data_IF_517862061171
#
_entry.id   IF_517862061171
#
_cell.length_a   1.000
_cell.length_b   1.000
_cell.length_c   1.000
_cell.angle_alpha   90.00
_cell.angle_beta   90.00
_cell.angle_gamma   90.00
#
_symmetry.space_group_name_H-M   'P 1'
#
loop_
_entity.id
_entity.type
_entity.pdbx_description
1 polymer ?
#
# COMPACT_ATOMS: atom_id res chain seq x y z
N UNK A 1 -16.33 18.16 2.99
CA UNK A 1 -14.85 17.88 3.81
C UNK A 1 -15.10 16.59 2.69
N UNK A 2 -13.99 16.96 1.49
CA UNK A 2 -13.90 15.65 0.54
C UNK A 2 -13.18 14.77 1.60
N UNK A 3 -13.48 12.92 1.02
CA UNK A 3 -13.37 12.70 2.54
C UNK A 3 -12.21 11.45 1.65
N UNK A 4 -11.30 10.29 1.75
CA UNK A 4 -10.60 9.79 0.46
C UNK A 4 -10.72 8.23 1.48
N UNK A 5 -10.41 6.95 0.16
CA UNK A 5 -10.65 5.75 0.63
C UNK A 5 -9.05 4.87 -0.79
N UNK A 6 -8.45 3.80 0.15
CA UNK A 6 -7.63 3.50 -0.72
C UNK A 6 -8.17 2.06 -1.20
N UNK A 7 -7.80 2.06 -2.25
CA UNK A 7 -7.46 0.57 -2.78
C UNK A 7 -5.96 -0.27 -2.62
N UNK A 8 -6.13 -1.18 -2.06
CA UNK A 8 -4.80 -1.97 -1.63
C UNK A 8 -4.77 -3.02 -1.63
N UNK A 9 -3.64 -3.86 -1.68
CA UNK A 9 -3.54 -5.07 -1.51
C UNK A 9 -2.46 -5.47 -0.89
N UNK A 10 -2.83 -6.79 -0.09
CA UNK A 10 -1.96 -7.62 1.03
C UNK A 10 -1.08 -8.44 0.38
N UNK A 11 0.24 -8.30 0.67
CA UNK A 11 1.47 -9.05 -0.41
C UNK A 11 0.85 -10.89 1.00
N UNK A 12 1.68 -11.96 0.45
CA UNK A 12 1.88 -13.09 0.18
C UNK A 12 2.87 -13.68 0.89
N UNK A 13 2.96 -14.93 1.45
CA UNK A 13 3.69 -15.89 0.96
C UNK A 13 5.57 -14.94 1.65
N UNK A 14 6.62 -15.93 1.06
CA UNK A 14 7.82 -15.34 1.33
C UNK A 14 7.59 -13.49 1.96
N UNK A 15 7.79 -12.57 1.00
CA UNK A 15 7.30 -11.49 1.06
C UNK A 15 6.62 -11.28 2.26
N UNK A 16 5.51 -11.34 2.34
CA UNK A 16 4.99 -10.76 3.52
C UNK A 16 5.68 -11.30 4.98
N UNK A 17 6.11 -12.37 5.28
CA UNK A 17 6.80 -12.82 5.67
C UNK A 17 7.66 -12.33 6.42
N UNK A 18 8.83 -11.86 5.41
CA UNK A 18 9.94 -11.15 5.75
C UNK A 18 9.84 -10.11 6.02
N UNK A 19 9.16 -8.97 5.32
CA UNK A 19 8.61 -7.49 5.55
C UNK A 19 7.71 -7.52 7.43
N UNK A 20 7.48 -8.52 7.24
CA UNK A 20 6.55 -8.29 8.51
C UNK A 20 7.58 -8.91 9.84
N UNK A 21 8.18 -9.62 9.60
CA UNK A 21 9.57 -9.79 10.94
C UNK A 21 10.69 -8.34 11.22
N UNK A 22 10.97 -8.12 9.62
CA UNK A 22 11.51 -6.24 9.75
C UNK A 22 10.60 -5.30 10.19
N UNK A 23 9.39 -5.49 10.18
CA UNK A 23 8.04 -4.35 10.65
C UNK A 23 8.17 -4.62 12.33
N UNK A 24 8.20 -5.69 12.46
CA UNK A 24 8.38 -5.92 14.07
C UNK A 24 9.45 -5.87 14.74
N UNK A 25 10.54 -6.12 14.09
CA UNK A 25 11.81 -5.76 14.68
C UNK A 25 12.20 -4.22 14.73
N UNK A 26 11.75 -3.43 13.75
CA UNK A 26 11.93 -1.91 13.72
C UNK A 26 10.82 -1.15 14.65
N UNK A 27 9.73 -1.89 14.98
CA UNK A 27 8.58 -1.57 15.72
C UNK A 27 8.96 -1.77 17.53
N UNK A 28 9.53 -2.81 17.85
CA UNK A 28 9.61 -2.66 18.95
C UNK A 28 10.95 -2.14 19.30
N UNK A 29 12.08 -2.52 18.60
CA UNK A 29 13.40 -1.35 18.67
C UNK A 29 13.32 -0.02 19.02
N UNK A 30 12.27 1.12 17.95
CA UNK A 30 11.67 1.80 18.33
C UNK A 30 11.03 2.29 18.92
N UNK A 31 10.23 1.45 20.14
CA UNK A 31 8.72 1.90 20.72
C UNK A 31 7.79 2.47 19.46
N UNK A 32 7.40 2.61 18.55
CA UNK A 32 6.64 3.29 17.31
C UNK A 32 5.32 3.04 17.65
N UNK A 33 4.60 2.06 18.50
CA UNK A 33 3.44 2.04 19.65
C UNK A 33 3.11 0.56 19.99
N UNK A 34 1.47 1.10 20.29
CA UNK A 34 1.28 0.02 20.76
C UNK A 34 0.47 -1.18 19.70
N UNK A 35 0.02 -0.79 18.48
CA UNK A 35 -0.60 -1.46 17.78
C UNK A 35 0.56 -1.46 16.36
N UNK A 36 0.72 -2.94 15.72
CA UNK A 36 1.31 -2.72 14.48
C UNK A 36 0.68 -2.31 13.79
N UNK A 37 0.93 -1.81 12.59
CA UNK A 37 0.17 -1.38 11.31
C UNK A 37 0.22 -3.01 10.34
N UNK A 38 -1.46 -3.07 9.29
CA UNK A 38 -0.97 -4.09 8.57
C UNK A 38 -0.26 -3.48 7.49
N UNK A 39 0.65 -4.75 6.79
CA UNK A 39 0.99 -4.63 5.67
C UNK A 39 0.49 -4.25 4.73
N UNK A 40 1.14 -3.46 3.77
CA UNK A 40 -0.29 -3.68 2.23
C UNK A 40 0.57 -2.82 1.42
N UNK A 41 0.20 -2.81 0.12
CA UNK A 41 0.80 -2.18 -1.07
C UNK A 41 -0.15 -1.28 -1.34
N UNK A 42 -0.42 0.00 -1.15
CA UNK A 42 -1.56 0.72 -1.99
C UNK A 42 -1.19 1.03 -3.57
N UNK A 43 -1.93 0.76 -3.81
CA UNK A 43 -2.60 0.52 -5.88
C UNK A 43 -2.73 2.48 -5.71
N UNK A 44 -4.09 2.81 -5.24
CA UNK A 44 -4.65 3.55 -5.67
C UNK A 44 -5.34 4.21 -4.58
N UNK A 45 -5.62 5.74 -4.78
CA UNK A 45 -6.62 6.60 -3.55
C UNK A 45 -7.93 7.34 -4.64
N UNK A 46 -8.88 7.19 -3.88
CA UNK A 46 -10.82 7.70 -4.29
C UNK A 46 -10.99 8.53 -3.43
N UNK A 47 -11.31 10.00 -3.82
CA UNK A 47 -12.09 10.81 -3.06
C UNK A 47 -13.36 10.63 -2.97
N UNK A 48 -13.99 11.19 -2.21
CA UNK A 48 -15.49 11.26 -2.26
C UNK A 48 -16.00 11.87 -1.05
N UNK A 49 -17.37 12.72 -1.30
CA UNK A 49 -18.06 13.35 -0.21
C UNK A 49 -19.12 13.26 1.03
N UNK A 50 -19.65 11.77 0.36
CA UNK A 50 -20.75 10.70 1.34
C UNK A 50 -20.80 9.55 0.87
N UNK A 51 -21.54 8.73 1.36
CA UNK A 51 -21.90 7.57 1.49
C UNK A 51 -22.29 6.93 0.28
N UNK A 52 -22.85 7.88 -0.70
CA UNK A 52 -23.29 7.40 -2.12
C UNK A 52 -22.40 7.20 -2.84
N UNK A 53 -21.29 8.59 -3.05
CA UNK A 53 -20.55 8.49 -3.66
C UNK A 53 -19.36 7.20 -2.93
N UNK A 54 -19.20 6.80 -1.96
CA UNK A 54 -18.42 5.72 -1.65
C UNK A 54 -18.87 4.58 -2.18
N UNK A 55 -19.92 4.11 -2.11
CA UNK A 55 -21.47 3.29 -2.77
C UNK A 55 -20.74 2.85 -4.26
N UNK A 56 -20.62 4.23 -4.89
CA UNK A 56 -20.06 4.29 -6.67
C UNK A 56 -19.13 3.82 -6.51
N UNK A 57 -18.03 4.28 -5.63
CA UNK A 57 -16.36 3.77 -6.06
C UNK A 57 -16.61 2.34 -5.74
N UNK A 58 -17.27 1.60 -4.61
CA UNK A 58 -17.02 0.56 -4.24
C UNK A 58 -17.43 -0.72 -5.40
N UNK A 59 -18.91 -0.26 -6.07
CA UNK A 59 -19.53 -0.94 -7.46
C UNK A 59 -18.76 -0.43 -8.62
N UNK A 60 -17.74 0.66 -8.78
CA UNK A 60 -16.97 0.99 -10.02
C UNK A 60 -15.69 0.20 -10.49
N UNK A 61 -15.07 -0.10 -8.64
CA UNK A 61 -14.13 -0.71 -8.29
C UNK A 61 -14.16 -2.39 -8.55
N UNK A 62 -15.55 -3.23 -8.65
CA UNK A 62 -15.91 -4.11 -8.43
C UNK A 62 -16.18 -4.13 -9.98
N UNK A 63 -16.39 -3.49 -10.80
CA UNK A 63 -16.95 -4.25 -11.50
C UNK A 63 -15.13 -3.66 -12.56
N UNK A 64 -14.51 -2.93 -12.58
CA UNK A 64 -12.99 -3.03 -13.10
C UNK A 64 -12.33 -4.49 -12.97
N UNK A 65 -12.26 -4.96 -11.47
CA UNK A 65 -11.75 -5.58 -11.61
C UNK A 65 -11.78 -7.19 -11.90
N UNK A 66 -13.06 -7.10 -12.09
CA UNK A 66 -13.47 -8.45 -13.00
C UNK A 66 -12.70 -9.12 -14.24
N UNK A 67 -12.24 -8.00 -14.69
CA UNK A 67 -11.75 -8.13 -15.96
C UNK A 67 -9.84 -8.66 -15.74
N UNK A 68 -9.36 -8.39 -14.49
CA UNK A 68 -8.37 -8.48 -13.71
C UNK A 68 -8.13 -9.93 -13.14
N UNK A 69 -6.71 -10.57 -14.12
CA UNK A 69 -6.52 -11.69 -13.64
C UNK A 69 -5.46 -11.73 -12.42
N UNK A 70 -5.39 -12.74 -11.64
CA UNK A 70 -4.42 -12.28 -10.23
C UNK A 70 -2.70 -12.52 -11.21
N UNK A 71 -1.65 -11.99 -10.14
CA UNK A 71 -0.92 -11.54 -10.96
C UNK A 71 0.19 -11.41 -9.83
N UNK A 72 1.62 -11.58 -9.85
CA UNK A 72 2.95 -11.62 -8.95
C UNK A 72 3.21 -10.08 -9.09
N UNK A 73 3.79 -9.76 -7.67
CA UNK A 73 4.37 -8.53 -7.50
C UNK A 73 5.78 -8.99 -6.91
N UNK A 74 6.95 -8.25 -7.37
CA UNK A 74 8.29 -8.45 -6.87
C UNK A 74 8.93 -7.47 -5.94
N UNK A 75 9.46 -8.09 -5.18
CA UNK A 75 10.38 -6.55 -4.26
C UNK A 75 11.62 -6.91 -4.90
N UNK A 76 13.10 -5.57 -4.59
CA UNK A 76 14.14 -5.91 -4.72
C UNK A 76 14.74 -5.43 -3.58
N UNK A 77 13.90 -4.84 -2.11
CA UNK A 77 14.71 -5.06 -1.14
C UNK A 77 14.41 -3.84 -0.96
N UNK A 78 14.55 -2.96 0.40
CA UNK A 78 14.25 -1.82 1.04
C UNK A 78 14.71 -0.86 0.86
N UNK A 79 13.72 0.76 1.29
CA UNK A 79 13.93 1.73 0.80
C UNK A 79 13.98 2.81 2.00
N UNK A 80 14.87 3.58 1.96
CA UNK A 80 14.64 4.89 3.04
C UNK A 80 13.80 6.03 1.98
N UNK A 81 12.61 6.38 2.23
CA UNK A 81 12.07 8.02 1.85
C UNK A 81 12.66 9.00 3.10
N UNK A 82 13.33 9.84 2.57
CA UNK A 82 14.00 11.11 3.31
C UNK A 82 12.56 11.75 4.04
N UNK A 83 13.07 12.71 4.56
CA UNK A 83 12.27 14.08 4.60
C UNK A 83 11.44 14.39 3.82
N UNK A 84 10.15 14.91 3.37
CA UNK A 84 8.62 14.85 4.74
C UNK A 84 8.56 13.73 5.15
N UNK A 85 8.53 12.64 4.75
CA UNK A 85 7.72 10.88 4.89
C UNK A 85 8.47 10.29 6.30
N UNK A 86 9.99 10.07 5.94
CA UNK A 86 11.13 10.07 7.01
C UNK A 86 10.35 8.63 7.22
N UNK A 87 10.68 7.53 6.13
CA UNK A 87 10.15 6.19 6.64
C UNK A 87 10.89 5.13 5.97
N UNK A 88 10.62 4.27 6.62
CA UNK A 88 11.20 3.01 5.74
C UNK A 88 10.57 1.67 5.04
N UNK A 89 10.94 1.42 3.91
CA UNK A 89 10.03 0.70 3.05
C UNK A 89 10.35 -0.61 2.59
N UNK A 90 9.55 -1.37 2.09
CA UNK A 90 9.86 -2.59 1.18
C UNK A 90 9.98 -1.74 -0.50
N UNK A 91 10.53 -1.80 -1.53
CA UNK A 91 10.42 -1.51 -3.22
C UNK A 91 10.14 -2.71 -3.63
N UNK A 92 8.67 -2.30 -4.23
CA UNK A 92 8.06 -3.38 -5.24
C UNK A 92 8.43 -2.76 -6.44
N UNK A 93 8.94 -3.63 -7.54
CA UNK A 93 9.32 -3.68 -8.68
C UNK A 93 8.09 -3.26 -9.38
N UNK A 94 8.20 -1.83 -10.36
CA UNK A 94 7.46 -1.50 -10.99
C UNK A 94 7.65 -2.36 -12.67
N UNK A 95 6.91 -3.67 -12.63
CA UNK A 95 7.36 -4.23 -13.90
C UNK A 95 6.21 -3.39 -14.88
N UNK A 96 6.03 -4.52 -15.84
CA UNK A 96 5.26 -4.17 -17.25
C UNK A 96 3.70 -4.36 -16.59
N UNK A 97 3.50 -5.07 -16.01
CA UNK A 97 2.52 -6.12 -15.43
C UNK A 97 1.48 -5.03 -14.53
N UNK A 98 2.65 -4.75 -13.58
CA UNK A 98 1.65 -4.06 -12.20
C UNK A 98 1.19 -2.48 -13.05
N UNK A 99 2.10 -1.82 -13.68
CA UNK A 99 2.58 -0.46 -14.46
C UNK A 99 0.78 -0.97 -15.38
N UNK A 100 0.71 -1.54 -15.84
CA UNK A 100 -0.50 -1.89 -17.03
C UNK A 100 -1.83 -2.16 -15.84
N UNK A 101 -1.74 -2.39 -14.89
CA UNK A 101 -2.82 -3.02 -13.90
C UNK A 101 -3.23 -1.35 -13.30
N UNK A 102 -2.15 -0.79 -12.77
CA UNK A 102 -2.36 0.60 -11.88
C UNK A 102 -3.08 1.22 -13.29
N UNK A 103 -2.50 1.58 -14.20
CA UNK A 103 -3.03 2.20 -15.07
C UNK A 103 -4.32 2.44 -16.07
N UNK A 104 -4.84 0.87 -16.19
CA UNK A 104 -5.99 0.40 -16.59
C UNK A 104 -7.41 0.66 -15.41
N UNK A 105 -6.65 0.70 -14.01
CA UNK A 105 -7.41 0.92 -12.88
C UNK A 105 -7.61 2.47 -12.86
N UNK A 106 -6.96 3.19 -12.57
CA UNK A 106 -6.38 4.76 -12.51
C UNK A 106 -7.43 5.34 -13.86
N UNK A 107 -7.21 5.13 -15.01
CA UNK A 107 -7.88 5.77 -16.31
C UNK A 107 -9.32 5.67 -15.92
N UNK A 108 -9.64 4.06 -15.69
CA UNK A 108 -11.35 3.52 -15.91
C UNK A 108 -11.97 4.14 -14.71
N UNK A 109 -11.41 4.35 -13.32
CA UNK A 109 -12.14 5.48 -12.57
C UNK A 109 -11.69 6.93 -12.91
N UNK A 110 -11.03 7.52 -13.69
CA UNK A 110 -10.92 8.55 -13.95
C UNK A 110 -12.22 9.17 -15.10
N UNK A 111 -12.51 8.02 -15.86
CA UNK A 111 -13.39 7.81 -16.85
C UNK A 111 -14.63 8.12 -16.56
N UNK A 112 -14.92 7.27 -15.34
CA UNK A 112 -16.43 7.27 -14.46
C UNK A 112 -16.31 8.44 -14.02
N UNK A 113 -15.74 9.63 -14.27
CA UNK A 113 -15.79 10.88 -13.18
C UNK A 113 -15.41 10.62 -11.90
N UNK A 114 -14.58 9.64 -10.74
CA UNK A 114 -13.96 9.81 -9.52
C UNK A 114 -12.48 10.72 -9.80
N UNK A 115 -12.42 11.65 -8.72
CA UNK A 115 -11.21 11.81 -8.14
C UNK A 115 -9.94 11.15 -7.81
N UNK A 116 -9.04 10.75 -8.29
CA UNK A 116 -8.01 10.10 -8.28
C UNK A 116 -6.81 11.05 -7.90
N UNK A 117 -5.94 10.17 -7.21
CA UNK A 117 -4.05 10.96 -7.11
C UNK A 117 -3.39 11.76 -8.43
N UNK A 118 -3.07 12.79 -8.67
CA UNK A 118 -2.34 13.26 -9.64
C UNK A 118 -1.08 12.68 -9.91
N UNK A 119 -1.30 11.24 -9.93
CA UNK A 119 0.17 10.85 -10.00
C UNK A 119 -0.05 9.91 -11.49
N UNK A 120 1.45 9.91 -12.71
CA UNK A 120 0.95 9.25 -13.85
C UNK A 120 1.37 7.39 -13.43
N UNK A 121 1.77 6.57 -14.40
CA UNK A 121 1.67 5.48 -14.03
C UNK A 121 3.44 5.76 -14.08
N UNK A 122 3.52 6.34 -15.15
CA UNK A 122 5.55 7.01 -15.02
C UNK A 122 5.77 7.31 -13.58
N UNK A 123 4.79 7.82 -12.58
CA UNK A 123 5.56 8.89 -11.61
C UNK A 123 5.26 8.01 -10.14
N UNK A 124 4.41 6.97 -10.20
CA UNK A 124 4.35 5.90 -8.78
C UNK A 124 5.36 5.18 -9.01
N UNK A 125 5.51 5.00 -7.71
CA UNK A 125 6.33 4.69 -6.51
C UNK A 125 6.18 3.50 -5.95
N UNK A 126 5.78 1.93 -6.21
CA UNK A 126 5.09 0.97 -5.38
C UNK A 126 5.99 0.44 -4.55
N UNK A 127 5.69 0.88 -3.51
CA UNK A 127 6.30 0.43 -2.10
C UNK A 127 5.17 -0.16 -0.55
N UNK A 128 6.03 -0.77 0.05
CA UNK A 128 4.98 -1.27 1.45
C UNK A 128 5.62 -0.89 2.73
N UNK A 129 4.84 -0.01 3.45
CA UNK A 129 6.01 1.13 4.08
C UNK A 129 5.84 0.23 5.52
N UNK A 130 7.05 -0.27 6.01
CA UNK A 130 7.47 -0.42 7.66
C UNK A 130 7.16 -0.13 8.62
N UNK A 131 8.13 1.44 8.32
CA UNK A 131 8.08 2.44 9.76
C UNK A 131 8.29 3.50 9.35
N UNK A 132 7.53 4.55 10.23
CA UNK A 132 7.81 5.95 9.91
C UNK A 132 6.02 6.59 9.45
N UNK A 133 5.38 6.02 8.80
CA UNK A 133 4.22 6.71 8.71
C UNK A 133 3.20 6.61 9.45
N UNK A 134 3.09 5.17 10.14
CA UNK A 134 2.20 5.05 11.48
C UNK A 134 2.96 5.10 12.77
N UNK A 135 2.23 5.21 14.24
CA UNK A 135 2.69 5.09 15.37
C UNK A 135 3.44 6.37 15.97
N UNK A 136 4.07 6.82 16.46
CA UNK A 136 4.70 7.60 17.00
C UNK A 136 6.21 8.40 16.03
N UNK A 137 5.91 9.21 15.55
CA UNK A 137 7.01 10.39 15.08
C UNK A 137 8.12 10.07 15.53
N UNK A 138 9.05 9.35 14.65
CA UNK A 138 10.73 8.69 15.07
C UNK A 138 11.40 9.91 15.03
N UNK A 139 12.61 10.36 15.02
CA UNK A 139 13.65 11.28 14.97
C UNK A 139 14.17 10.78 13.66
N UNK A 140 14.60 12.01 13.11
CA UNK A 140 15.84 11.45 11.77
C UNK A 140 16.77 10.66 12.32
N UNK A 141 17.58 10.92 13.74
CA UNK A 141 18.84 9.75 14.09
C UNK A 141 18.04 8.14 13.95
N UNK A 142 16.97 8.52 14.38
CA UNK A 142 16.32 6.63 14.70
C UNK A 142 16.33 6.33 13.58
N UNK A 143 15.46 6.84 11.81
CA UNK A 143 15.15 6.35 11.24
C UNK A 143 16.58 5.74 10.62
N UNK A 144 17.50 6.74 10.31
CA UNK A 144 18.66 7.12 9.92
C UNK A 144 19.54 5.77 10.36
N UNK A 145 19.17 4.81 11.56
CA UNK A 145 19.53 4.13 12.06
C UNK A 145 18.88 2.99 12.06
N UNK A 146 17.64 2.76 11.64
CA UNK A 146 16.72 1.97 11.36
C UNK A 146 17.12 1.71 9.89
N UNK A 147 17.42 2.35 9.17
CA UNK A 147 18.02 2.53 7.53
C UNK A 147 19.08 1.90 7.44
N UNK A 148 20.31 1.90 8.44
CA UNK A 148 21.69 1.26 8.41
C UNK A 148 21.81 -0.42 8.97
N UNK A 149 20.95 -0.83 9.98
CA UNK A 149 20.19 -2.00 9.88
C UNK A 149 19.94 -2.83 9.33
N UNK A 150 18.74 -2.33 8.45
CA UNK A 150 18.32 -3.28 7.45
C UNK A 150 18.83 -2.67 5.83
N UNK A 151 19.74 -2.01 5.67
CA UNK A 151 20.15 -1.56 4.04
C UNK A 151 20.61 -2.42 3.42
N UNK A 152 21.15 -3.50 4.21
CA UNK A 152 22.16 -4.67 3.30
C UNK A 152 21.57 -6.06 3.77
N UNK A 153 20.65 -6.21 3.76
CA UNK A 153 19.30 -7.26 3.52
C UNK A 153 18.95 -7.51 2.47
N UNK A 154 18.93 -8.14 1.82
CA UNK A 154 18.26 -8.42 0.63
C UNK A 154 17.13 -8.91 0.39
N UNK A 155 15.87 -8.63 0.04
CA UNK A 155 14.68 -9.22 -0.22
C UNK A 155 14.49 -9.27 -0.92
N UNK A 156 14.42 -10.16 -2.00
CA UNK A 156 13.89 -10.59 -3.63
C UNK A 156 12.95 -11.37 -3.93
N UNK A 157 11.78 -11.04 -3.09
CA UNK A 157 10.52 -12.33 -3.14
C UNK A 157 9.55 -11.54 -3.62
N UNK A 158 8.59 -12.73 -4.50
CA UNK A 158 7.90 -12.47 -5.10
C UNK A 158 6.55 -12.76 -4.43
N UNK A 159 4.98 -12.02 -4.99
CA UNK A 159 4.28 -12.12 -3.56
C UNK A 159 2.95 -12.20 -5.21
N UNK A 160 1.78 -13.56 -4.97
CA UNK A 160 0.89 -13.56 -5.40
C UNK A 160 0.19 -12.65 -4.74
N UNK A 161 -1.03 -11.70 -5.92
CA UNK A 161 -1.71 -10.73 -5.63
C UNK A 161 -3.02 -11.52 -6.07
N UNK A 162 -3.90 -11.75 -5.34
CA UNK A 162 -5.15 -12.51 -6.05
C UNK A 162 -6.34 -11.87 -5.36
N UNK A 163 -6.15 -10.41 -4.55
CA UNK A 163 -7.32 -9.94 -3.65
C UNK A 163 -6.84 -8.81 -3.42
N UNK A 164 -7.78 -7.55 -4.02
CA UNK A 164 -7.85 -6.28 -3.39
C UNK A 164 -8.37 -5.68 -2.45
N UNK A 165 -7.95 -4.91 -1.49
CA UNK A 165 -9.22 -4.22 -0.32
C UNK A 165 -9.29 -3.20 -0.93
N UNK A 166 -10.46 -2.32 -0.11
CA UNK A 166 -11.13 -0.95 -0.33
C UNK A 166 -11.12 -0.63 1.29
N UNK A 167 -10.13 0.03 1.80
CA UNK A 167 -9.81 0.64 2.88
C UNK A 167 -10.28 2.10 3.22
N UNK A 168 -10.47 2.06 4.59
CA UNK A 168 -11.02 3.73 5.16
C UNK A 168 -9.42 4.39 5.40
N UNK A 169 -8.72 5.85 5.48
CA UNK A 169 -7.49 6.05 5.96
C UNK A 169 -7.80 6.00 7.25
N UNK A 170 -6.53 6.00 8.04
CA UNK A 170 -6.49 6.33 9.92
C UNK A 170 -6.97 5.17 10.29
N UNK A 171 -7.61 4.11 10.30
CA UNK A 171 -8.46 2.99 11.08
C UNK A 171 -7.08 1.81 11.58
N UNK A 172 -7.13 1.70 12.56
CA UNK A 172 -5.56 1.13 12.88
C UNK A 172 -6.47 -0.39 13.27
N UNK A 173 -7.74 -1.25 13.77
CA UNK A 173 -8.50 -1.90 13.23
C UNK A 173 -8.84 -2.44 12.16
N UNK A 174 -8.56 -3.85 11.82
CA UNK A 174 -8.85 -4.10 10.18
C UNK A 174 -10.47 -4.26 9.66
N UNK A 175 -10.63 -4.14 10.89
CA UNK A 175 -12.49 -4.49 10.59
C UNK A 175 -13.55 -3.53 10.94
N UNK A 176 -12.56 -2.04 11.61
CA UNK A 176 -12.91 -0.85 10.92
C UNK A 176 -12.78 -0.22 9.90
N UNK A 177 -11.30 -0.82 9.69
CA UNK A 177 -10.94 0.32 8.26
C UNK A 177 -11.33 -0.72 6.94
N UNK A 178 -11.61 -2.05 6.86
CA UNK A 178 -12.44 -2.96 5.43
C UNK A 178 -13.55 -2.62 5.15
N UNK A 179 -13.58 -1.81 3.91
CA UNK A 179 -15.07 -1.48 3.38
C UNK A 179 -15.64 -2.97 2.69
N UNK A 180 -14.87 -3.14 1.73
CA UNK A 180 -14.79 -4.16 0.81
C UNK A 180 -13.41 -5.06 0.42
N UNK A 181 -13.63 -6.69 -0.17
CA UNK A 181 -12.60 -7.41 -0.82
C UNK A 181 -13.34 -7.41 -2.22
N UNK A 182 -12.28 -7.77 -3.08
CA UNK A 182 -12.33 -8.09 -4.51
C UNK A 182 -11.17 -9.23 -5.12
N UNK A 183 -11.98 -10.24 -4.95
CA UNK A 183 -11.16 -11.23 -5.58
C UNK A 183 -10.88 -11.37 -6.81
N UNK A 184 -9.48 -11.44 -7.30
CA UNK A 184 -9.12 -11.44 -8.83
C UNK A 184 -9.40 -12.65 -9.42
N UNK A 185 -9.68 -13.27 -10.69
CA UNK A 185 -9.58 -14.33 -11.20
C UNK A 185 -8.56 -15.27 -11.47
#
# INVERSE_FOLDING_TARGET
MENVTYLVCIPKGALYYCANKIQNFLWNKYNLGPLLPELHLTIDAYYYEDAVGLESIKYSIGDILKDIESFEINSNGFSYMPEPYNCITVHIVKDQKLKSIYEYIHISMQERGFKTREFTSEEIVFHISLAGIHGRKWSLAESKNAWRDIRNFQLQEPSLINEFQLWLPDQHQPEERLITSYKLR
#
